data_IF_163383568073
#
_entry.id   IF_163383568073
#
_cell.length_a   1.000
_cell.length_b   1.000
_cell.length_c   1.000
_cell.angle_alpha   90.00
_cell.angle_beta   90.00
_cell.angle_gamma   90.00
#
_symmetry.space_group_name_H-M   'P 1'
#
loop_
_entity.id
_entity.type
_entity.pdbx_description
1 polymer ?
#
# COMPACT_ATOMS: atom_id res chain seq x y z
N UNK A 1 -37.19 40.12 -24.08
CA UNK A 1 -36.54 39.01 -23.40
C UNK A 1 -36.25 38.60 -22.33
N UNK A 2 -36.46 37.97 -21.58
CA UNK A 2 -35.71 37.95 -20.03
C UNK A 2 -34.82 37.23 -20.16
N UNK A 3 -33.31 37.46 -20.05
CA UNK A 3 -32.46 36.74 -20.07
C UNK A 3 -32.74 35.71 -19.11
N UNK A 4 -32.33 34.30 -19.20
CA UNK A 4 -32.54 33.04 -18.62
C UNK A 4 -31.00 32.72 -17.91
N UNK A 5 -30.63 33.59 -16.51
CA UNK A 5 -29.26 33.28 -16.26
C UNK A 5 -29.24 31.51 -15.96
N UNK A 6 -28.38 31.21 -16.16
CA UNK A 6 -28.50 29.02 -16.45
C UNK A 6 -26.89 28.95 -15.76
N UNK A 7 -27.03 28.67 -14.12
CA UNK A 7 -26.64 28.05 -13.41
C UNK A 7 -26.09 26.86 -14.14
N UNK A 8 -24.52 26.91 -14.43
CA UNK A 8 -23.68 25.17 -14.74
C UNK A 8 -23.19 24.86 -13.67
N UNK A 9 -23.83 24.23 -12.94
CA UNK A 9 -22.82 23.66 -12.02
C UNK A 9 -22.03 22.35 -12.97
N UNK A 10 -20.75 22.89 -12.94
CA UNK A 10 -20.14 21.73 -12.69
C UNK A 10 -19.45 20.67 -12.26
N UNK A 11 -20.06 19.73 -12.01
CA UNK A 11 -19.49 18.84 -10.30
C UNK A 11 -18.24 18.10 -11.24
N UNK A 12 -16.89 18.81 -10.61
CA UNK A 12 -15.74 18.45 -10.08
C UNK A 12 -16.36 16.81 -9.80
N UNK A 13 -16.41 15.99 -10.82
CA UNK A 13 -16.17 14.53 -10.27
C UNK A 13 -14.64 14.65 -10.00
N UNK A 14 -13.88 14.63 -8.81
CA UNK A 14 -13.04 13.82 -8.34
C UNK A 14 -13.08 12.31 -8.03
N UNK A 15 -12.74 11.78 -8.71
CA UNK A 15 -12.21 10.28 -8.60
C UNK A 15 -11.19 10.44 -7.46
N UNK A 16 -11.31 10.44 -6.15
CA UNK A 16 -10.44 10.47 -5.14
C UNK A 16 -10.17 8.73 -5.10
N UNK A 17 -9.12 8.37 -6.39
CA UNK A 17 -8.78 6.76 -6.32
C UNK A 17 -8.47 6.50 -4.51
N UNK A 18 -9.68 5.69 -4.32
CA UNK A 18 -9.27 4.86 -2.88
C UNK A 18 -8.31 4.28 -2.63
N UNK A 19 -7.22 4.72 -2.96
CA UNK A 19 -5.47 3.69 -2.69
C UNK A 19 -5.45 3.83 -1.13
N UNK A 20 -5.27 2.43 -0.58
CA UNK A 20 -4.69 2.57 0.50
C UNK A 20 -2.85 2.67 0.83
N UNK A 21 -2.22 3.47 1.66
CA UNK A 21 -1.05 3.70 1.63
C UNK A 21 -0.58 3.39 3.06
N UNK A 22 0.77 3.17 3.26
CA UNK A 22 1.34 3.38 4.30
C UNK A 22 3.19 2.45 4.32
N UNK A 23 3.20 2.00 5.51
CA UNK A 23 4.51 1.26 5.91
C UNK A 23 3.89 -0.26 5.98
N UNK A 24 4.44 -1.32 5.87
CA UNK A 24 4.38 -2.16 5.93
C UNK A 24 5.34 -2.71 7.42
N UNK A 25 6.59 -2.08 7.00
CA UNK A 25 7.88 -2.20 7.80
C UNK A 25 8.44 -0.87 8.16
N UNK A 26 9.09 -0.35 8.92
CA UNK A 26 9.38 0.37 9.48
C UNK A 26 10.81 0.00 10.15
N UNK A 27 11.55 0.75 9.39
CA UNK A 27 13.21 0.61 10.00
C UNK A 27 14.03 0.61 11.44
N UNK A 28 14.66 -0.37 11.66
CA UNK A 28 15.35 -0.26 13.08
C UNK A 28 14.41 -0.38 14.43
N UNK A 29 12.64 -0.57 13.91
CA UNK A 29 11.68 -0.42 15.07
C UNK A 29 11.68 -2.03 15.52
N UNK A 30 11.93 -1.92 16.91
CA UNK A 30 11.78 -3.48 17.76
C UNK A 30 10.37 -3.92 17.65
N UNK A 31 10.43 -5.07 17.26
CA UNK A 31 8.64 -5.61 18.07
C UNK A 31 8.50 -5.57 19.48
N UNK A 32 7.29 -6.27 19.62
CA UNK A 32 7.47 -6.58 21.33
C UNK A 32 8.51 -8.26 21.20
N UNK A 33 8.30 -8.27 22.42
CA UNK A 33 9.11 -9.51 22.98
C UNK A 33 8.14 -10.56 22.68
N UNK A 34 8.60 -11.51 21.68
CA UNK A 34 8.06 -12.57 20.84
C UNK A 34 8.06 -13.62 21.43
N UNK A 35 7.79 -14.80 21.94
CA UNK A 35 7.59 -15.91 22.55
C UNK A 35 8.18 -16.20 23.97
N UNK A 36 8.62 -14.54 24.15
CA UNK A 36 9.47 -14.34 25.68
C UNK A 36 10.58 -14.67 25.25
N UNK A 37 11.14 -15.15 23.99
CA UNK A 37 13.01 -15.18 23.99
C UNK A 37 13.59 -13.97 23.02
N UNK A 38 13.32 -13.83 22.22
CA UNK A 38 13.57 -12.22 21.35
C UNK A 38 12.53 -11.30 21.23
N UNK A 39 13.51 -10.14 20.32
CA UNK A 39 12.82 -9.33 19.69
C UNK A 39 13.36 -9.05 18.49
N UNK A 40 12.85 -8.90 16.85
CA UNK A 40 13.11 -8.57 15.95
C UNK A 40 13.27 -7.29 15.79
N UNK A 41 13.78 -7.00 14.59
CA UNK A 41 14.07 -5.62 14.03
C UNK A 41 14.95 -6.05 12.24
N UNK A 42 13.89 -4.91 11.70
CA UNK A 42 14.26 -4.85 10.23
C UNK A 42 15.09 -3.98 10.03
N UNK A 43 16.53 -4.47 9.67
CA UNK A 43 17.41 -3.65 9.15
C UNK A 43 17.51 -2.25 7.66
N UNK A 44 17.75 -1.47 7.44
CA UNK A 44 17.20 -0.60 6.05
C UNK A 44 17.53 -1.46 4.86
N UNK A 45 17.13 -1.20 3.99
CA UNK A 45 16.92 -2.40 2.76
C UNK A 45 17.25 -3.86 2.82
N UNK A 46 16.43 -4.20 3.64
CA UNK A 46 16.46 -5.88 3.96
C UNK A 46 15.95 -6.49 3.07
N UNK A 47 14.79 -6.00 2.28
CA UNK A 47 14.05 -6.57 1.39
C UNK A 47 14.64 -6.17 -0.08
N UNK A 48 15.60 -5.46 -0.58
CA UNK A 48 16.12 -5.20 -1.81
C UNK A 48 16.33 -6.45 -2.72
N UNK A 49 16.73 -7.28 -2.18
CA UNK A 49 17.27 -8.67 -2.99
C UNK A 49 15.89 -9.47 -2.87
N UNK A 50 14.82 -8.91 -2.65
CA UNK A 50 13.25 -9.73 -2.59
C UNK A 50 12.76 -9.20 -3.79
N UNK A 51 12.59 -7.44 -3.53
CA UNK A 51 12.25 -6.83 -4.76
C UNK A 51 12.98 -6.87 -5.70
N UNK A 52 13.99 -6.99 -5.95
CA UNK A 52 14.95 -6.50 -7.43
C UNK A 52 14.46 -8.45 -7.69
N UNK A 53 13.77 -8.95 -7.12
CA UNK A 53 13.39 -10.61 -7.99
C UNK A 53 11.73 -9.85 -8.38
N UNK A 54 11.74 -10.50 -9.71
CA UNK A 54 10.20 -10.38 -9.89
C UNK A 54 9.30 -11.13 -9.46
N UNK A 55 9.14 -11.52 -8.04
CA UNK A 55 8.19 -12.32 -7.75
C UNK A 55 6.81 -11.57 -7.30
N UNK A 56 5.69 -12.16 -7.87
CA UNK A 56 4.53 -12.33 -7.55
C UNK A 56 4.39 -11.74 -5.61
N UNK A 57 4.11 -10.97 -5.31
CA UNK A 57 3.67 -10.34 -4.11
C UNK A 57 2.26 -9.97 -4.35
N UNK A 58 1.44 -10.62 -3.11
CA UNK A 58 -0.08 -10.64 -3.09
C UNK A 58 -0.38 -9.56 -1.54
N UNK A 59 -1.25 -8.88 -1.54
CA UNK A 59 -2.12 -8.34 -0.57
C UNK A 59 -3.26 -9.14 -0.11
N UNK A 60 -3.56 -9.56 0.74
CA UNK A 60 -4.66 -10.40 1.11
C UNK A 60 -5.43 -10.14 2.33
N UNK A 61 -6.64 -10.18 2.38
CA UNK A 61 -7.43 -10.12 3.83
C UNK A 61 -7.41 -11.08 4.91
N UNK A 62 -6.93 -11.12 5.66
CA UNK A 62 -6.54 -11.89 7.06
C UNK A 62 -5.73 -12.97 6.84
N UNK A 63 -4.54 -12.65 6.04
CA UNK A 63 -3.86 -14.22 5.28
C UNK A 63 -4.47 -15.02 4.27
N UNK A 64 -5.84 -14.42 4.68
CA UNK A 64 -6.63 -15.88 3.59
C UNK A 64 -6.61 -15.46 1.91
N UNK A 65 -5.85 -16.75 1.20
CA UNK A 65 -5.39 -16.73 -0.07
C UNK A 65 -6.86 -16.35 -0.88
N UNK A 66 -7.84 -16.95 -0.45
CA UNK A 66 -8.73 -16.59 -1.18
C UNK A 66 -9.85 -15.12 -1.64
N UNK A 67 -9.01 -14.06 -0.70
CA UNK A 67 -9.08 -13.01 -0.31
C UNK A 67 -8.59 -12.16 -0.83
N UNK A 68 -7.99 -11.76 -2.12
CA UNK A 68 -7.23 -11.29 -2.73
C UNK A 68 -7.40 -9.61 -2.83
N UNK A 69 -6.88 -8.90 -2.07
CA UNK A 69 -7.01 -7.34 -2.03
C UNK A 69 -6.44 -6.89 -3.66
N UNK A 70 -4.98 -7.45 -3.53
CA UNK A 70 -4.31 -6.46 -5.28
C UNK A 70 -2.79 -7.35 -5.01
N UNK A 71 -2.40 -7.05 -6.24
CA UNK A 71 -0.99 -7.89 -6.52
C UNK A 71 0.09 -6.77 -7.05
N UNK A 72 1.30 -6.75 -7.27
CA UNK A 72 2.49 -6.67 -7.69
C UNK A 72 2.59 -7.27 -9.34
N UNK A 73 2.30 -7.97 -9.98
CA UNK A 73 1.91 -8.55 -11.37
C UNK A 73 0.97 -7.86 -12.07
N UNK A 74 -0.31 -7.19 -11.15
CA UNK A 74 -1.38 -6.42 -11.78
C UNK A 74 -1.52 -5.03 -11.69
N UNK A 75 -0.13 -4.46 -11.11
CA UNK A 75 -0.01 -3.38 -10.35
C UNK A 75 -1.14 -2.30 -9.64
N UNK A 76 -2.18 -3.43 -9.33
CA UNK A 76 -2.66 -2.48 -7.99
C UNK A 76 -2.23 -3.24 -6.67
N UNK A 77 -0.59 -3.39 -6.61
CA UNK A 77 -0.25 -3.20 -5.03
C UNK A 77 1.42 -2.78 -5.55
N UNK A 78 1.84 -1.83 -5.10
CA UNK A 78 3.23 -1.22 -5.10
C UNK A 78 4.04 -1.78 -3.86
N UNK A 79 5.41 -1.78 -4.11
CA UNK A 79 5.77 -2.14 -3.20
C UNK A 79 7.50 -1.11 -3.14
N UNK A 80 7.90 -0.54 -2.27
CA UNK A 80 9.11 0.22 -2.45
C UNK A 80 9.82 0.29 -0.87
N UNK A 81 11.12 0.27 -0.97
CA UNK A 81 12.38 0.73 0.14
C UNK A 81 12.44 2.42 0.33
N UNK A 82 12.18 2.92 1.11
CA UNK A 82 12.74 4.29 1.29
C UNK A 82 13.70 4.43 2.49
N UNK A 83 13.58 5.57 2.76
CA UNK A 83 14.78 6.21 4.19
C UNK A 83 14.04 5.75 5.22
N UNK A 84 12.50 5.47 5.28
CA UNK A 84 11.70 5.05 6.91
C UNK A 84 11.60 3.92 6.74
N UNK A 85 10.87 3.09 5.55
CA UNK A 85 10.88 1.89 5.62
C UNK A 85 10.36 1.05 4.33
N UNK A 86 9.72 -0.34 4.68
CA UNK A 86 8.97 -0.51 3.53
C UNK A 86 7.52 -0.18 2.89
N UNK A 87 7.46 0.65 2.22
CA UNK A 87 6.33 1.52 1.92
C UNK A 87 5.14 0.76 0.56
N UNK A 88 4.18 0.48 0.91
CA UNK A 88 3.13 -0.06 -0.02
C UNK A 88 1.98 1.34 -0.34
N UNK A 89 1.68 0.97 -1.73
CA UNK A 89 0.09 1.33 -2.09
C UNK A 89 -0.56 0.79 -2.79
N UNK A 90 -1.78 0.29 -2.29
CA UNK A 90 -2.74 -0.48 -2.81
C UNK A 90 -4.16 0.12 -3.58
N UNK A 91 -3.91 -0.01 -4.50
CA UNK A 91 -5.70 -0.22 -5.02
C UNK A 91 -6.77 -1.39 -4.84
N UNK A 92 -7.53 -1.49 -3.80
CA UNK A 92 -8.09 -2.32 -3.45
C UNK A 92 -9.31 -2.26 -4.73
N UNK A 93 -9.57 -3.48 -4.95
CA UNK A 93 -11.25 -3.36 -6.26
C UNK A 93 -12.40 -3.24 -5.68
#
# INVERSE_FOLDING_TARGET
MKSTDFEIRTASLSADEKKLTGYAVKWNSRSQLLWGEFIETFAPYAFKNSLGKETDVRCLFEHDVTNLLGRTASSTLQLAEDETGLRFALTPP
#
